data_IF_319691157048
#
_entry.id   IF_319691157048
#
_cell.length_a   1.000
_cell.length_b   1.000
_cell.length_c   1.000
_cell.angle_alpha   90.00
_cell.angle_beta   90.00
_cell.angle_gamma   90.00
#
_symmetry.space_group_name_H-M   'P 1'
#
loop_
_entity.id
_entity.type
_entity.pdbx_description
1 polymer ?
#
# COMPACT_ATOMS: atom_id res chain seq x y z
N UNK A 1 10.79 13.59 14.12
CA UNK A 1 10.56 12.86 12.79
C UNK A 1 8.84 14.17 12.24
N UNK A 2 8.19 13.26 12.88
CA UNK A 2 6.67 13.43 11.69
C UNK A 2 6.16 14.87 12.12
N UNK A 3 7.01 15.78 13.10
CA UNK A 3 6.24 17.06 12.71
C UNK A 3 6.66 17.73 11.26
N UNK A 4 7.52 17.33 10.60
CA UNK A 4 7.59 17.83 9.45
C UNK A 4 6.81 17.42 7.97
N UNK A 5 6.51 16.18 8.77
CA UNK A 5 5.35 15.48 7.23
C UNK A 5 3.61 16.05 7.74
N UNK A 6 3.41 15.92 9.22
CA UNK A 6 2.22 16.50 9.42
C UNK A 6 1.78 18.20 9.05
N UNK A 7 3.10 18.74 9.15
CA UNK A 7 2.85 20.32 8.80
C UNK A 7 3.08 20.69 6.91
N UNK A 8 3.42 19.63 6.49
CA UNK A 8 3.44 19.53 4.95
C UNK A 8 1.61 18.84 4.36
N UNK A 9 1.15 17.78 5.16
CA UNK A 9 0.22 17.34 5.02
C UNK A 9 -1.14 18.66 5.66
N UNK A 10 -0.66 19.56 6.51
CA UNK A 10 -1.80 20.70 6.86
C UNK A 10 -1.54 21.70 6.05
N UNK A 11 -0.59 22.39 5.78
CA UNK A 11 -0.17 23.47 5.31
C UNK A 11 -0.21 23.54 3.57
N UNK A 12 0.55 22.58 3.34
CA UNK A 12 0.87 22.36 1.47
C UNK A 12 -0.52 21.27 0.81
N UNK A 13 -0.87 20.45 1.38
CA UNK A 13 -1.99 19.45 1.03
C UNK A 13 -3.35 19.87 0.45
N UNK A 14 -4.05 21.06 1.61
CA UNK A 14 -4.98 21.80 0.70
C UNK A 14 -5.00 22.77 -0.11
N UNK A 15 -3.83 23.71 -0.57
CA UNK A 15 -3.49 23.97 -1.69
C UNK A 15 -3.50 23.17 -3.19
N UNK A 16 -2.56 22.24 -2.64
CA UNK A 16 -2.55 20.80 -3.83
C UNK A 16 -3.88 20.43 -4.19
N UNK A 17 -4.63 20.17 -3.35
CA UNK A 17 -5.79 19.16 -4.01
C UNK A 17 -7.11 19.99 -4.56
N UNK A 18 -6.86 21.65 -4.05
CA UNK A 18 -7.84 22.71 -5.17
C UNK A 18 -7.25 22.92 -6.69
N UNK A 19 -6.19 22.72 -6.47
CA UNK A 19 -5.40 23.02 -7.73
C UNK A 19 -5.38 21.90 -8.57
N UNK A 20 -5.41 20.51 -8.09
CA UNK A 20 -5.11 19.27 -8.87
C UNK A 20 -6.18 19.20 -10.09
N UNK A 21 -5.59 18.47 -11.38
CA UNK A 21 -5.93 18.14 -12.63
C UNK A 21 -6.86 16.95 -11.86
N UNK A 22 -8.71 16.65 -12.29
CA UNK A 22 -9.24 15.85 -11.47
C UNK A 22 -8.81 14.38 -12.07
N UNK A 23 -7.92 14.25 -12.98
CA UNK A 23 -7.48 12.98 -13.44
C UNK A 23 -5.90 12.25 -12.43
N UNK A 24 -5.70 13.78 -12.17
CA UNK A 24 -4.32 12.88 -10.84
C UNK A 24 -5.04 13.03 -9.53
N UNK A 25 -6.04 13.11 -8.95
CA UNK A 25 -6.50 12.85 -7.95
C UNK A 25 -6.08 11.81 -6.82
N UNK A 26 -5.36 10.47 -7.83
CA UNK A 26 -4.60 9.28 -7.02
C UNK A 26 -3.84 9.41 -6.48
N UNK A 27 -2.90 10.40 -7.03
CA UNK A 27 -1.38 10.69 -6.33
C UNK A 27 -1.95 11.56 -4.99
N UNK A 28 -2.83 12.34 -4.86
CA UNK A 28 -3.27 13.04 -3.65
C UNK A 28 -3.91 11.75 -3.00
N UNK A 29 -4.43 10.97 -3.41
CA UNK A 29 -5.06 10.08 -2.90
C UNK A 29 -4.18 9.21 -2.08
N UNK A 30 -3.40 8.80 -2.23
CA UNK A 30 -2.13 7.83 -2.32
C UNK A 30 -1.13 8.41 -1.39
N UNK A 31 -0.70 9.99 -1.15
CA UNK A 31 -0.06 10.33 -0.09
C UNK A 31 -1.02 10.62 1.10
N UNK A 32 -2.09 11.03 0.88
CA UNK A 32 -3.14 10.84 2.27
C UNK A 32 -3.45 9.75 2.44
N UNK A 33 -3.41 8.94 1.91
CA UNK A 33 -2.91 7.20 2.52
C UNK A 33 -1.64 6.74 3.22
N UNK A 34 -0.47 7.52 2.51
CA UNK A 34 0.82 7.51 3.62
C UNK A 34 0.39 8.21 4.78
N UNK A 35 -0.42 9.90 4.96
CA UNK A 35 -0.55 10.50 5.95
C UNK A 35 -1.37 9.17 6.71
N UNK A 36 -2.27 8.91 6.49
CA UNK A 36 -3.35 8.25 7.15
C UNK A 36 -1.92 6.43 8.13
N UNK A 37 -1.27 6.29 7.18
CA UNK A 37 -0.57 5.09 7.53
C UNK A 37 0.44 5.60 8.74
N UNK A 38 0.96 6.58 8.44
CA UNK A 38 1.87 7.42 9.28
C UNK A 38 1.18 7.84 11.15
N UNK A 39 0.11 7.91 10.97
CA UNK A 39 -0.88 8.25 11.96
C UNK A 39 -1.30 6.89 12.97
N UNK A 40 -1.41 5.89 11.80
CA UNK A 40 -2.07 4.62 12.59
C UNK A 40 -0.81 4.40 13.56
N UNK A 41 0.09 3.99 12.92
CA UNK A 41 1.90 3.61 13.50
C UNK A 41 2.00 4.55 14.66
N UNK A 42 1.86 6.39 14.28
CA UNK A 42 1.81 6.67 15.58
C UNK A 42 0.85 5.96 16.89
N UNK A 43 0.29 5.44 16.52
CA UNK A 43 -0.97 5.27 17.74
C UNK A 43 -2.24 6.61 17.76
N UNK A 44 -2.50 6.78 16.20
CA UNK A 44 -3.76 7.84 16.57
C UNK A 44 -4.76 6.75 16.48
N UNK A 45 -6.31 7.24 17.25
CA UNK A 45 -7.19 6.74 17.10
C UNK A 45 -8.10 7.20 16.43
N UNK A 46 -9.43 6.91 16.21
CA UNK A 46 -10.23 6.99 15.05
C UNK A 46 -10.79 8.72 15.14
N UNK A 47 -10.73 9.49 16.48
CA UNK A 47 -10.73 10.75 16.55
C UNK A 47 -10.03 11.46 15.79
N UNK A 48 -8.40 11.10 15.99
CA UNK A 48 -7.20 12.02 15.59
C UNK A 48 -7.25 11.82 14.47
N UNK A 49 -8.03 10.40 13.92
CA UNK A 49 -8.65 10.25 12.42
C UNK A 49 -9.54 11.38 11.37
N UNK A 50 -10.64 11.49 12.53
CA UNK A 50 -11.55 12.01 11.86
C UNK A 50 -11.25 13.82 12.09
N UNK A 51 -10.09 14.10 12.82
CA UNK A 51 -9.95 15.63 12.89
C UNK A 51 -8.51 15.90 11.56
N UNK A 52 -8.07 14.52 11.55
CA UNK A 52 -6.66 14.79 10.86
C UNK A 52 -6.88 14.49 9.25
N UNK A 53 -7.61 13.21 8.91
CA UNK A 53 -7.82 13.02 7.68
C UNK A 53 -8.64 13.31 6.97
N UNK A 54 -10.27 12.89 7.43
CA UNK A 54 -11.77 13.42 7.49
C UNK A 54 -12.00 14.28 6.46
N UNK A 55 -11.57 15.86 6.74
CA UNK A 55 -11.58 17.05 5.67
C UNK A 55 -10.46 16.71 4.88
N UNK A 56 -8.86 16.07 4.55
CA UNK A 56 -8.61 16.13 3.61
C UNK A 56 -9.27 14.89 2.52
N UNK A 57 -9.87 13.91 3.08
CA UNK A 57 -10.61 12.91 2.47
C UNK A 57 -11.86 13.56 1.56
N UNK A 58 -12.68 14.07 2.30
CA UNK A 58 -13.32 15.49 1.84
C UNK A 58 -13.40 15.86 0.75
N UNK A 59 -12.17 16.84 1.26
CA UNK A 59 -11.59 17.57 -0.32
C UNK A 59 -11.41 17.07 -1.75
N UNK A 60 -10.39 15.53 -1.35
CA UNK A 60 -10.42 14.46 -2.49
C UNK A 60 -11.57 14.05 -2.76
N UNK A 61 -12.62 13.60 -2.37
CA UNK A 61 -13.80 13.55 -3.10
C UNK A 61 -14.59 14.01 -3.23
N UNK A 62 -14.44 15.58 -3.47
CA UNK A 62 -15.52 16.42 -3.94
C UNK A 62 -14.20 16.45 -5.29
N UNK A 63 -13.37 16.37 -5.68
CA UNK A 63 -12.57 16.12 -6.84
C UNK A 63 -12.95 14.81 -7.52
N UNK A 64 -13.04 13.75 -7.02
CA UNK A 64 -13.42 12.30 -7.61
C UNK A 64 -14.67 12.74 -8.09
N UNK A 65 -15.91 12.95 -7.38
CA UNK A 65 -17.04 13.76 -7.99
C UNK A 65 -17.46 13.92 -9.02
N UNK A 66 -16.85 14.88 -9.38
CA UNK A 66 -16.21 15.71 -10.76
C UNK A 66 -16.07 14.39 -12.41
N UNK A 67 -15.67 13.44 -12.02
CA UNK A 67 -15.19 12.17 -12.75
C UNK A 67 -15.83 11.12 -12.41
N UNK A 68 -17.20 11.23 -11.25
CA UNK A 68 -18.11 10.01 -11.12
C UNK A 68 -19.04 9.64 -12.50
N UNK A 69 -19.32 8.78 -12.96
CA UNK A 69 -20.64 8.87 -13.94
C UNK A 69 -21.29 7.38 -13.40
N UNK A 70 -22.37 8.13 -13.31
CA UNK A 70 -23.38 6.43 -13.07
C UNK A 70 -24.25 6.14 -14.37
N UNK A 71 -23.98 4.85 -14.33
CA UNK A 71 -24.61 4.04 -15.86
C UNK A 71 -24.74 2.95 -16.04
N UNK A 72 -25.60 2.41 -16.27
CA UNK A 72 -26.06 0.91 -16.10
C UNK A 72 -26.26 -0.23 -14.26
N UNK A 73 -26.41 1.20 -13.53
CA UNK A 73 -26.55 0.49 -12.01
C UNK A 73 -25.15 0.42 -11.59
N UNK A 74 -24.10 1.06 -12.39
CA UNK A 74 -22.49 0.87 -12.08
C UNK A 74 -21.91 2.46 -11.66
N UNK A 75 -21.42 2.64 -10.84
CA UNK A 75 -20.83 4.11 -10.89
C UNK A 75 -19.36 3.85 -11.93
N UNK A 76 -18.49 4.56 -12.39
CA UNK A 76 -17.65 4.50 -13.37
C UNK A 76 -16.72 5.66 -13.08
N UNK A 77 -15.37 5.33 -12.96
CA UNK A 77 -14.63 6.63 -13.20
C UNK A 77 -14.21 7.15 -14.33
N UNK A 78 -14.09 8.40 -15.20
CA UNK A 78 -13.97 8.73 -16.39
C UNK A 78 -12.54 9.67 -16.35
N UNK A 79 -11.60 9.38 -17.33
CA UNK A 79 -10.72 10.31 -17.53
C UNK A 79 -9.22 10.43 -16.04
N UNK A 80 -9.36 9.13 -15.41
CA UNK A 80 -8.39 9.22 -14.81
C UNK A 80 -7.30 8.53 -14.77
N UNK A 81 -5.93 9.28 -14.52
CA UNK A 81 -4.83 8.55 -14.98
C UNK A 81 -4.44 7.00 -14.56
N UNK A 82 -3.43 6.54 -15.10
CA UNK A 82 -2.60 5.48 -14.27
C UNK A 82 -1.23 5.78 -14.38
N UNK A 83 -0.16 6.34 -13.38
CA UNK A 83 0.75 7.13 -13.22
C UNK A 83 1.91 6.98 -14.46
N UNK A 84 2.13 7.40 -15.35
CA UNK A 84 2.81 7.45 -16.77
C UNK A 84 3.22 6.69 -17.36
N UNK A 85 1.93 5.77 -17.39
CA UNK A 85 1.53 4.70 -18.73
C UNK A 85 0.94 5.47 -19.62
N UNK A 86 2.06 5.01 -20.70
CA UNK A 86 1.54 5.41 -22.09
C UNK A 86 1.85 7.41 -21.78
N UNK A 87 2.56 7.89 -21.14
CA UNK A 87 2.93 9.07 -21.15
C UNK A 87 1.54 9.99 -20.69
N UNK A 88 0.67 9.75 -19.44
CA UNK A 88 -0.19 10.39 -19.07
C UNK A 88 -1.46 9.85 -19.37
N UNK A 89 -1.60 9.16 -20.16
CA UNK A 89 -2.68 8.70 -20.63
C UNK A 89 -4.42 8.80 -19.67
N UNK A 90 -5.12 9.46 -20.32
CA UNK A 90 -6.48 9.33 -19.20
C UNK A 90 -7.63 7.81 -19.98
N UNK A 91 -7.92 7.28 -18.84
CA UNK A 91 -8.85 5.90 -18.92
C UNK A 91 -10.04 5.89 -18.50
N UNK A 92 -10.72 5.27 -18.87
CA UNK A 92 -11.87 5.15 -17.55
C UNK A 92 -11.54 3.96 -17.09
N UNK A 93 -11.93 3.88 -15.48
CA UNK A 93 -12.02 2.53 -14.34
C UNK A 93 -10.64 2.38 -14.58
N UNK A 94 -9.60 3.11 -14.12
CA UNK A 94 -8.29 2.58 -14.39
C UNK A 94 -8.20 1.98 -12.81
N UNK A 95 -7.43 0.90 -12.85
CA UNK A 95 -7.43 0.69 -11.09
C UNK A 95 -6.62 0.86 -10.33
N UNK A 96 -5.75 1.73 -10.68
CA UNK A 96 -5.76 3.07 -9.74
C UNK A 96 -6.65 3.56 -8.85
N UNK A 97 -6.98 4.31 -10.37
CA UNK A 97 -8.29 5.51 -9.80
C UNK A 97 -9.46 4.14 -8.85
N UNK A 98 -9.66 3.63 -9.23
CA UNK A 98 -10.51 2.80 -8.34
C UNK A 98 -9.87 2.49 -7.14
N UNK A 99 -9.01 1.77 -6.90
CA UNK A 99 -8.36 1.22 -5.56
C UNK A 99 -8.33 2.71 -5.00
N UNK A 100 -7.69 3.81 -5.44
CA UNK A 100 -7.81 5.09 -4.99
C UNK A 100 -8.55 5.72 -3.99
N UNK A 101 -10.26 5.36 -5.00
CA UNK A 101 -11.33 5.92 -5.02
C UNK A 101 -12.28 4.62 -3.42
N UNK A 102 -12.10 3.77 -3.44
CA UNK A 102 -12.03 2.53 -3.12
C UNK A 102 -11.87 2.98 -1.24
N UNK A 103 -10.91 3.13 -1.19
CA UNK A 103 -9.97 3.63 0.07
C UNK A 103 -10.12 4.77 0.60
N UNK A 104 -10.72 5.67 -0.25
CA UNK A 104 -10.80 6.79 0.30
C UNK A 104 -12.50 6.70 0.95
N UNK A 105 -13.03 6.29 0.35
CA UNK A 105 -14.50 5.72 0.33
C UNK A 105 -14.56 4.67 1.95
N UNK A 106 -13.57 3.77 1.86
CA UNK A 106 -13.84 2.92 3.01
C UNK A 106 -13.10 4.00 4.36
N UNK A 107 -12.17 4.35 4.28
CA UNK A 107 -11.76 5.81 5.37
C UNK A 107 -12.49 6.12 6.06
N UNK A 108 -13.53 6.97 4.76
CA UNK A 108 -14.69 7.80 5.62
C UNK A 108 -15.81 7.07 6.31
N UNK A 109 -15.86 6.22 5.50
CA UNK A 109 -17.53 5.16 6.15
C UNK A 109 -16.61 4.69 7.73
N UNK A 110 -15.23 3.86 7.59
CA UNK A 110 -14.64 3.26 8.87
C UNK A 110 -15.00 4.51 9.79
N UNK A 111 -14.24 5.64 9.34
CA UNK A 111 -13.93 6.70 10.44
C UNK A 111 -16.01 7.36 10.92
N UNK A 112 -16.55 7.53 9.96
CA UNK A 112 -18.07 7.66 10.32
C UNK A 112 -18.73 6.79 11.37
N UNK A 113 -18.03 5.30 11.22
CA UNK A 113 -18.79 4.36 12.12
C UNK A 113 -18.39 4.10 13.53
N UNK A 114 -16.71 4.26 13.36
CA UNK A 114 -16.10 4.19 14.95
C UNK A 114 -16.00 5.56 15.47
N UNK A 115 -16.36 6.80 15.00
CA UNK A 115 -16.91 7.56 16.02
C UNK A 115 -18.13 8.00 16.25
N UNK A 116 -19.11 7.36 15.97
CA UNK A 116 -20.70 7.31 15.56
C UNK A 116 -21.42 8.90 15.45
N UNK A 117 -20.07 9.38 14.24
CA UNK A 117 -20.71 10.74 13.67
C UNK A 117 -21.71 10.51 12.19
N UNK A 118 -22.25 11.44 11.99
CA UNK A 118 -22.77 11.95 10.97
C UNK A 118 -22.72 12.53 10.19
N UNK A 119 -22.83 12.45 9.01
CA UNK A 119 -22.52 13.50 7.86
C UNK A 119 -23.28 13.15 6.26
N UNK A 120 -24.16 14.13 5.86
CA UNK A 120 -25.06 13.76 4.63
C UNK A 120 -24.97 13.06 3.82
N UNK A 121 -23.72 12.69 3.38
CA UNK A 121 -22.68 11.76 2.05
C UNK A 121 -22.45 10.65 2.69
N UNK A 122 -23.10 10.36 3.78
CA UNK A 122 -22.86 9.05 4.28
C UNK A 122 -23.29 7.70 3.53
N UNK A 123 -24.37 7.93 3.51
CA UNK A 123 -25.47 7.06 2.37
C UNK A 123 -25.02 6.77 0.69
N UNK A 124 -24.50 7.89 0.54
CA UNK A 124 -24.08 8.08 -0.93
C UNK A 124 -22.42 7.63 -1.02
N UNK A 125 -21.98 7.64 -0.27
CA UNK A 125 -20.22 6.72 0.23
C UNK A 125 -20.69 5.35 -0.42
N UNK A 126 -21.75 5.08 1.00
CA UNK A 126 -21.94 3.43 0.51
C UNK A 126 -22.39 3.04 -0.58
N UNK A 127 -23.30 4.03 -0.95
CA UNK A 127 -23.95 3.49 -2.62
C UNK A 127 -22.39 3.52 -3.79
N UNK A 128 -21.55 4.40 -3.36
CA UNK A 128 -20.92 4.53 -5.01
C UNK A 128 -20.15 3.06 -4.30
N UNK A 129 -19.41 2.83 -3.20
CA UNK A 129 -18.68 2.09 -3.02
C UNK A 129 -19.21 0.33 -3.10
N UNK A 130 -20.46 0.16 -3.10
CA UNK A 130 -21.29 -0.96 -2.96
C UNK A 130 -21.30 -1.12 -4.78
N UNK A 131 -21.56 0.04 -5.82
CA UNK A 131 -21.87 -0.25 -7.27
C UNK A 131 -20.48 0.37 -7.73
N UNK A 132 -19.18 0.86 -7.13
CA UNK A 132 -18.10 0.89 -8.08
C UNK A 132 -17.83 -0.14 -9.09
N UNK A 133 -17.18 0.46 -10.10
CA UNK A 133 -17.26 -0.73 -11.35
C UNK A 133 -15.78 -1.77 -10.35
N UNK A 134 -16.14 -3.09 -11.01
CA UNK A 134 -15.18 -3.72 -10.53
C UNK A 134 -13.31 -3.42 -10.97
N UNK A 135 -12.57 -4.14 -10.43
CA UNK A 135 -11.47 -4.11 -11.05
C UNK A 135 -11.00 -4.28 -11.86
N UNK A 136 -10.57 -3.88 -13.65
CA UNK A 136 -10.21 -4.82 -14.65
C UNK A 136 -10.10 -5.38 -14.73
N UNK A 137 -9.81 -6.78 -15.09
CA UNK A 137 -9.40 -7.88 -15.31
C UNK A 137 -8.92 -8.67 -16.71
N UNK A 138 -8.09 -9.25 -16.92
CA UNK A 138 -8.30 -10.12 -18.20
C UNK A 138 -7.48 -11.71 -17.80
N UNK A 139 -7.32 -12.25 -18.64
CA UNK A 139 -6.47 -13.42 -18.79
C UNK A 139 -5.05 -13.33 -17.58
N UNK A 140 -4.46 -12.27 -17.92
CA UNK A 140 -3.49 -12.02 -17.70
C UNK A 140 -2.97 -11.62 -15.96
N UNK A 141 -3.97 -11.23 -15.71
CA UNK A 141 -4.56 -10.72 -14.51
C UNK A 141 -4.92 -8.93 -14.33
N UNK A 142 -4.77 -8.47 -13.20
CA UNK A 142 -5.10 -7.06 -13.01
C UNK A 142 -4.51 -6.00 -14.51
N UNK A 143 -5.85 -5.32 -15.28
CA UNK A 143 -5.42 -4.51 -16.32
C UNK A 143 -4.89 -3.52 -16.00
N UNK A 144 -4.47 -1.94 -16.50
CA UNK A 144 -4.54 -0.88 -16.03
C UNK A 144 -5.82 -0.18 -15.93
N UNK A 145 -6.55 -0.18 -17.19
CA UNK A 145 -7.97 0.11 -16.72
C UNK A 145 -8.97 -0.76 -17.57
N UNK A 146 -10.52 -0.71 -17.44
CA UNK A 146 -11.41 -1.00 -18.65
C UNK A 146 -10.50 -0.35 -20.25
N UNK A 147 -10.88 -1.89 -20.81
CA UNK A 147 -10.62 -1.95 -22.49
C UNK A 147 -8.86 -1.56 -22.05
N UNK A 148 -7.95 -1.28 -21.31
CA UNK A 148 -6.38 -1.15 -21.79
C UNK A 148 -5.65 -2.33 -20.37
N UNK A 149 -5.45 -3.58 -21.10
CA UNK A 149 -4.53 -4.28 -20.81
C UNK A 149 -3.14 -3.91 -20.08
N UNK A 150 -2.24 -4.04 -19.55
CA UNK A 150 -0.52 -4.19 -19.47
C UNK A 150 0.20 -4.64 -20.75
N UNK A 151 0.50 -4.00 -21.35
CA UNK A 151 1.35 -4.69 -22.87
C UNK A 151 2.74 -4.21 -22.95
N UNK A 152 3.01 -3.39 -21.92
CA UNK A 152 4.88 -3.28 -22.16
C UNK A 152 5.40 -3.02 -20.89
N UNK A 153 6.53 -3.29 -20.60
CA UNK A 153 7.22 -2.93 -19.41
C UNK A 153 6.92 -1.53 -18.87
N UNK A 154 6.46 -1.81 -17.71
CA UNK A 154 6.46 -0.52 -17.01
C UNK A 154 7.15 -0.57 -15.70
N UNK A 155 7.42 0.65 -15.35
CA UNK A 155 8.82 0.60 -13.89
C UNK A 155 7.39 0.94 -12.79
N UNK A 156 5.87 1.16 -12.92
CA UNK A 156 5.15 1.78 -11.53
C UNK A 156 4.33 -0.14 -11.81
N UNK A 157 3.80 -0.20 -10.28
CA UNK A 157 2.71 -1.00 -10.35
C UNK A 157 1.71 -0.93 -10.18
N UNK A 158 1.28 0.31 -10.53
CA UNK A 158 -0.09 1.64 -9.76
C UNK A 158 -1.53 0.51 -10.49
N UNK A 159 -1.72 -0.42 -11.03
CA UNK A 159 -2.97 -1.04 -11.26
C UNK A 159 -2.62 -2.05 -10.32
N UNK A 160 -1.95 -2.43 -9.93
CA UNK A 160 -1.34 -3.48 -8.26
C UNK A 160 -2.16 -2.58 -6.95
N UNK A 161 -2.34 -1.25 -6.81
CA UNK A 161 -2.31 -0.86 -5.71
C UNK A 161 -3.36 -0.91 -4.47
N UNK A 162 -4.36 -1.58 -5.26
CA UNK A 162 -5.57 -2.18 -4.05
C UNK A 162 -5.02 -3.37 -3.48
N UNK A 163 -4.23 -4.02 -3.55
CA UNK A 163 -2.93 -4.93 -2.62
C UNK A 163 -2.32 -4.38 -2.18
N UNK A 164 -1.05 -3.66 -2.71
CA UNK A 164 -0.55 -3.11 -1.59
C UNK A 164 -0.14 -1.45 -2.66
N UNK A 165 0.39 -0.25 -1.53
CA UNK A 165 -0.04 -0.66 -0.12
C UNK A 165 -1.25 -0.19 0.36
N UNK A 166 -2.84 0.27 -0.39
CA UNK A 166 -4.01 0.72 -0.24
C UNK A 166 -4.47 -0.87 0.67
N UNK A 167 -4.23 -2.27 0.79
CA UNK A 167 -4.96 -3.40 0.89
C UNK A 167 -6.09 -3.74 0.90
N UNK A 168 -6.39 -3.76 0.38
CA UNK A 168 -8.34 -3.59 -0.39
C UNK A 168 -8.55 -5.23 -0.24
N UNK A 169 -7.76 -5.72 -1.24
CA UNK A 169 -7.97 -6.85 -1.64
C UNK A 169 -6.82 -8.05 -0.72
N UNK A 170 -7.24 -9.23 0.04
CA UNK A 170 -6.27 -9.72 1.07
C UNK A 170 -5.91 -10.82 0.23
N UNK A 171 -4.71 -11.22 -0.05
CA UNK A 171 -4.11 -12.53 -0.11
C UNK A 171 -4.98 -13.57 1.02
N UNK A 172 -5.52 -13.81 1.86
CA UNK A 172 -5.73 -14.59 2.42
C UNK A 172 -7.05 -15.28 1.58
N UNK A 173 -7.52 -14.41 0.51
CA UNK A 173 -8.90 -14.85 0.06
C UNK A 173 -8.21 -15.41 -1.36
N UNK A 174 -9.03 -16.91 -1.64
CA UNK A 174 -7.55 -17.73 -2.32
C UNK A 174 -7.63 -17.06 -4.18
N UNK A 175 -9.01 -16.03 -4.17
CA UNK A 175 -9.17 -15.69 -5.30
C UNK A 175 -8.05 -14.22 -5.57
N UNK A 176 -8.32 -13.54 -4.84
CA UNK A 176 -7.13 -12.71 -4.61
C UNK A 176 -5.95 -12.94 -4.56
N UNK A 177 -5.60 -13.68 -3.78
CA UNK A 177 -3.92 -14.37 -3.88
C UNK A 177 -3.43 -14.69 -5.44
N UNK A 178 -4.45 -15.43 -6.19
CA UNK A 178 -4.51 -16.12 -7.79
C UNK A 178 -4.19 -14.86 -8.56
N UNK A 179 -5.10 -14.19 -8.19
CA UNK A 179 -4.64 -12.69 -9.03
C UNK A 179 -3.72 -12.15 -8.93
N UNK A 180 -3.55 -12.08 -7.64
CA UNK A 180 -2.08 -11.18 -7.38
C UNK A 180 -0.78 -11.79 -7.74
N UNK A 181 -0.60 -12.62 -7.50
CA UNK A 181 0.25 -13.78 -8.42
C UNK A 181 0.73 -13.80 -9.93
N UNK A 182 -0.65 -13.83 -10.49
CA UNK A 182 -0.69 -13.76 -11.96
C UNK A 182 -0.46 -12.13 -12.25
N UNK A 183 -0.96 -11.62 -11.80
CA UNK A 183 -0.29 -9.86 -12.25
C UNK A 183 0.90 -9.41 -11.89
N UNK A 184 1.43 -9.69 -11.05
CA UNK A 184 2.88 -9.91 -10.69
C UNK A 184 3.78 -10.46 -11.52
N UNK A 185 3.69 -11.69 -12.17
CA UNK A 185 3.89 -12.49 -12.81
C UNK A 185 3.81 -12.13 -14.44
N UNK A 186 3.20 -11.57 -14.98
CA UNK A 186 2.71 -10.79 -16.07
C UNK A 186 3.33 -9.30 -15.91
N UNK A 187 3.46 -8.42 -15.09
CA UNK A 187 3.99 -6.97 -15.20
C UNK A 187 5.56 -7.20 -15.39
N UNK A 188 6.14 -8.39 -14.18
CA UNK A 188 7.93 -8.61 -14.18
C UNK A 188 8.27 -9.42 -16.23
N UNK A 189 7.02 -10.04 -16.55
CA UNK A 189 7.65 -10.74 -17.62
C UNK A 189 7.92 -9.82 -18.75
N UNK A 190 6.84 -8.70 -18.98
CA UNK A 190 6.77 -7.99 -20.43
C UNK A 190 7.92 -7.34 -20.62
N UNK A 191 8.14 -7.43 -22.15
CA UNK A 191 9.45 -7.25 -22.86
C UNK A 191 10.53 -7.58 -22.25
N UNK A 192 11.27 -8.87 -21.20
CA UNK A 192 12.15 -9.29 -20.75
C UNK A 192 12.47 -8.15 -19.35
N UNK A 193 11.38 -7.31 -18.77
CA UNK A 193 11.85 -6.49 -17.98
C UNK A 193 12.83 -5.30 -18.09
N UNK A 194 12.94 -4.32 -19.50
CA UNK A 194 13.28 -3.46 -20.09
C UNK A 194 12.84 -2.54 -19.30
N UNK A 195 11.50 -1.86 -18.89
CA UNK A 195 11.01 -0.65 -18.83
C UNK A 195 10.79 -0.73 -16.94
N UNK A 196 11.63 -1.72 -16.75
CA UNK A 196 12.23 -1.68 -14.77
C UNK A 196 12.85 -0.98 -14.44
N UNK A 197 12.56 -0.55 -13.55
CA UNK A 197 13.89 -0.05 -12.55
C UNK A 197 14.01 0.06 -11.17
N UNK A 198 13.95 0.51 -10.21
CA UNK A 198 14.66 -0.29 -8.68
C UNK A 198 13.71 0.07 -7.96
N UNK A 199 12.69 0.58 -8.08
CA UNK A 199 11.30 0.89 -7.70
C UNK A 199 10.19 -0.51 -8.02
N UNK A 200 10.88 -0.97 -9.05
CA UNK A 200 9.84 -2.21 -9.43
C UNK A 200 10.62 -3.13 -8.51
N UNK A 201 11.67 -3.23 -8.47
CA UNK A 201 11.70 -4.89 -7.88
C UNK A 201 11.83 -4.45 -6.09
N UNK A 202 12.02 -3.11 -5.73
CA UNK A 202 10.78 -3.19 -4.35
C UNK A 202 9.64 -3.24 -3.84
N UNK A 203 9.08 -3.03 -5.15
CA UNK A 203 7.81 -2.64 -4.88
C UNK A 203 7.37 -4.25 -5.21
N UNK A 204 7.87 -4.92 -5.96
CA UNK A 204 7.80 -6.27 -6.44
C UNK A 204 7.78 -7.21 -4.67
N UNK A 205 9.22 -7.09 -4.16
CA UNK A 205 9.13 -7.76 -2.99
C UNK A 205 8.56 -7.29 -2.12
N UNK A 206 7.71 -6.29 -2.04
CA UNK A 206 6.77 -5.85 -0.75
C UNK A 206 5.05 -6.37 -1.37
N UNK A 207 5.17 -6.96 -2.36
CA UNK A 207 4.09 -7.28 -3.14
C UNK A 207 4.13 -9.12 -2.93
N UNK A 208 5.08 -9.52 -2.76
CA UNK A 208 5.64 -10.89 -2.66
C UNK A 208 5.42 -11.45 -1.09
N UNK A 209 6.01 -10.30 -0.45
CA UNK A 209 6.18 -10.02 1.11
C UNK A 209 4.68 -10.28 1.55
N UNK A 210 3.78 -9.41 0.94
CA UNK A 210 2.08 -9.17 0.72
C UNK A 210 1.56 -10.86 0.86
N UNK A 211 1.69 -11.11 -0.18
CA UNK A 211 1.58 -13.46 -0.23
C UNK A 211 2.31 -13.70 0.75
N UNK A 212 3.07 -13.42 1.28
CA UNK A 212 3.67 -14.58 2.75
C UNK A 212 5.15 -14.92 1.82
N UNK A 213 5.15 -15.01 0.97
CA UNK A 213 6.30 -15.10 -0.32
C UNK A 213 7.49 -14.84 -0.13
N UNK A 214 8.34 -15.41 1.04
CA UNK A 214 9.60 -14.84 1.28
C UNK A 214 10.85 -15.16 0.60
N UNK A 215 10.54 -16.28 -0.08
CA UNK A 215 12.20 -16.37 -1.25
C UNK A 215 11.24 -15.64 -2.14
N UNK A 216 10.77 -14.94 -3.10
CA UNK A 216 10.86 -14.29 -4.01
C UNK A 216 10.76 -12.93 -3.86
N UNK A 217 10.12 -12.53 -2.40
CA UNK A 217 10.44 -10.76 -1.94
C UNK A 217 11.90 -10.43 -1.99
N UNK A 218 12.71 -12.11 -1.16
CA UNK A 218 14.11 -11.56 -1.04
C UNK A 218 14.86 -11.45 -2.46
N UNK A 219 14.54 -12.27 -3.06
CA UNK A 219 15.01 -12.59 -4.41
C UNK A 219 15.04 -10.96 -4.93
N UNK A 220 13.69 -10.35 -5.16
CA UNK A 220 13.72 -8.90 -5.76
C UNK A 220 14.48 -8.02 -4.78
N UNK A 221 14.41 -8.04 -3.68
CA UNK A 221 15.39 -7.37 -2.98
C UNK A 221 17.37 -7.51 -2.88
N UNK A 222 17.24 -9.10 -3.10
CA UNK A 222 18.99 -9.29 -3.47
C UNK A 222 19.46 -8.82 -4.80
N UNK A 223 18.44 -8.60 -5.69
CA UNK A 223 18.65 -7.99 -7.33
C UNK A 223 18.32 -6.56 -7.08
N UNK A 224 17.68 -5.77 -6.63
CA UNK A 224 18.24 -4.34 -6.76
C UNK A 224 19.30 -4.36 -5.78
N UNK A 225 19.79 -4.92 -4.64
CA UNK A 225 20.56 -4.32 -3.76
C UNK A 225 22.27 -4.65 -4.45
N UNK A 226 21.91 -6.12 -5.26
CA UNK A 226 23.30 -6.39 -5.90
C UNK A 226 23.28 -6.48 -7.47
N UNK A 227 22.74 -5.95 -8.41
CA UNK A 227 22.73 -6.14 -9.38
C UNK A 227 22.36 -4.87 -10.05
N UNK A 228 23.15 -4.46 -11.09
CA UNK A 228 22.71 -3.10 -11.85
C UNK A 228 21.26 -3.46 -12.39
N UNK A 229 20.61 -2.03 -12.65
CA UNK A 229 18.81 -2.20 -13.39
C UNK A 229 18.96 -1.57 -14.16
N UNK A 230 19.58 -2.17 -15.60
CA UNK A 230 19.81 -0.78 -16.79
C UNK A 230 21.11 -0.23 -16.75
N UNK A 231 21.35 1.26 -16.51
CA UNK A 231 21.92 1.98 -16.46
C UNK A 231 22.32 2.72 -14.81
N UNK A 232 21.12 1.84 -14.15
CA UNK A 232 20.69 2.78 -12.84
C UNK A 232 21.44 1.52 -11.51
N UNK A 233 22.18 2.05 -10.49
CA UNK A 233 22.53 1.57 -9.70
C UNK A 233 22.50 1.86 -8.39
N UNK A 234 22.71 0.88 -7.43
CA UNK A 234 23.05 1.19 -5.83
C UNK A 234 24.07 1.62 -5.59
N UNK A 235 24.68 2.72 -4.93
CA UNK A 235 25.92 2.94 -4.67
C UNK A 235 26.43 2.31 -3.32
N UNK A 236 27.79 2.42 -2.79
CA UNK A 236 28.07 2.14 -1.44
C UNK A 236 28.08 2.68 -0.53
N UNK A 237 27.44 4.03 -0.90
CA UNK A 237 26.84 4.83 -0.02
C UNK A 237 25.39 5.10 0.15
N UNK A 238 24.60 3.83 -0.24
CA UNK A 238 23.38 3.70 -0.01
C UNK A 238 22.34 4.73 -1.19
N UNK A 239 22.72 5.61 -1.78
CA UNK A 239 22.15 6.22 -3.18
C UNK A 239 22.21 5.80 -4.04
N UNK A 240 20.83 5.93 -4.87
CA UNK A 240 20.10 4.59 -5.67
C UNK A 240 20.32 6.14 -7.18
N UNK A 241 21.04 5.54 -7.78
CA UNK A 241 20.89 7.05 -8.88
C UNK A 241 20.57 5.74 -10.44
N UNK A 242 19.45 6.63 -11.35
CA UNK A 242 19.18 6.48 -12.49
C UNK A 242 19.61 7.48 -13.40
N UNK A 243 19.28 6.98 -14.81
CA UNK A 243 19.54 8.06 -15.68
C UNK A 243 21.56 7.66 -16.24
N UNK A 244 22.13 7.31 -16.04
CA UNK A 244 23.10 6.45 -15.91
C UNK A 244 24.01 7.79 -14.64
N UNK A 245 23.84 7.31 -13.64
CA UNK A 245 24.71 8.35 -12.39
C UNK A 245 23.89 9.61 -12.65
N UNK A 246 23.07 10.24 -13.25
CA UNK A 246 22.54 11.71 -13.07
C UNK A 246 21.85 11.91 -12.14
N UNK A 247 20.70 11.06 -11.72
CA UNK A 247 19.30 11.44 -11.03
C UNK A 247 19.71 10.81 -9.97
N UNK A 248 19.76 11.40 -8.47
CA UNK A 248 19.80 10.48 -6.58
C UNK A 248 18.09 10.20 -7.23
N UNK A 249 17.87 8.67 -6.91
CA UNK A 249 16.12 8.57 -6.48
C UNK A 249 16.53 8.16 -4.93
N UNK A 250 15.72 8.84 -3.71
CA UNK A 250 15.70 8.48 -2.82
C UNK A 250 14.33 7.39 -2.36
N UNK A 251 13.33 7.70 -3.03
CA UNK A 251 12.22 6.72 -2.90
C UNK A 251 12.42 5.08 -3.12
N UNK A 252 13.29 4.98 -3.68
CA UNK A 252 13.78 3.38 -4.03
C UNK A 252 14.53 2.96 -3.02
N UNK A 253 15.70 3.55 -2.11
CA UNK A 253 16.17 2.74 -0.99
C UNK A 253 15.39 2.55 0.26
N UNK A 254 14.34 3.91 0.11
CA UNK A 254 13.22 4.17 1.17
C UNK A 254 12.37 2.86 1.18
N UNK A 255 11.91 2.73 -0.18
CA UNK A 255 11.01 1.54 -0.75
C UNK A 255 11.32 0.15 -0.40
N UNK A 256 12.85 -0.20 -0.41
CA UNK A 256 13.76 -1.34 0.21
C UNK A 256 13.82 -1.48 0.88
N UNK A 257 13.63 -0.54 2.12
CA UNK A 257 13.99 -0.99 3.59
C UNK A 257 12.20 -1.01 4.43
N UNK A 258 11.08 -0.22 3.36
CA UNK A 258 9.88 -0.49 3.63
C UNK A 258 9.98 -2.08 3.27
N UNK A 259 10.17 -3.08 1.97
CA UNK A 259 10.01 -4.37 1.54
C UNK A 259 10.35 -5.11 2.86
N UNK A 260 11.82 -4.91 3.11
CA UNK A 260 12.67 -5.45 3.74
C UNK A 260 11.81 -5.79 5.60
N UNK A 261 11.38 -4.17 6.00
CA UNK A 261 10.64 -4.27 7.01
C UNK A 261 9.19 -5.55 6.79
N UNK A 262 8.68 -5.44 5.74
CA UNK A 262 7.29 -6.39 5.05
C UNK A 262 8.16 -7.70 5.52
N UNK A 263 8.61 -8.11 5.46
CA UNK A 263 9.31 -9.69 5.54
C UNK A 263 9.35 -9.63 7.07
N UNK A 264 9.84 -9.10 7.87
CA UNK A 264 10.08 -9.27 9.40
C UNK A 264 8.19 -8.79 10.08
N UNK A 265 7.89 -8.16 9.53
CA UNK A 265 6.65 -7.39 10.33
C UNK A 265 5.44 -6.92 9.42
N UNK A 266 4.59 -7.23 9.45
CA UNK A 266 3.11 -6.81 9.16
C UNK A 266 2.08 -5.98 10.13
N UNK A 267 1.09 -5.14 9.32
CA UNK A 267 0.23 -4.60 10.38
C UNK A 267 -0.72 -4.35 9.56
N UNK A 268 -1.93 -5.10 9.12
CA UNK A 268 -3.21 -4.76 8.49
C UNK A 268 -4.11 -5.44 8.97
N UNK A 269 -5.47 -5.05 8.63
CA UNK A 269 -6.46 -5.60 9.31
C UNK A 269 -7.28 -6.31 10.90
N UNK A 270 -6.24 -4.77 11.54
CA UNK A 270 -6.29 -5.19 12.80
C UNK A 270 -5.11 -5.93 13.75
N UNK A 271 -4.32 -6.44 12.80
CA UNK A 271 -3.92 -7.59 12.96
C UNK A 271 -1.91 -7.37 12.84
N UNK A 272 -1.09 -7.75 13.88
CA UNK A 272 0.08 -7.43 13.41
C UNK A 272 0.53 -9.04 13.80
N UNK A 273 1.42 -8.97 12.44
CA UNK A 273 1.87 -10.72 11.97
C UNK A 273 3.18 -10.56 11.72
N UNK A 274 4.15 -11.40 12.32
CA UNK A 274 5.40 -11.53 13.18
C UNK A 274 6.16 -12.65 12.19
N UNK A 275 7.07 -12.23 11.25
CA UNK A 275 7.92 -13.14 10.66
C UNK A 275 6.72 -13.80 9.42
N UNK A 276 5.87 -12.51 8.85
CA UNK A 276 4.71 -13.16 7.66
C UNK A 276 5.45 -13.51 6.39
N UNK A 277 6.46 -13.15 6.00
CA UNK A 277 7.49 -13.39 4.64
C UNK A 277 8.66 -13.97 4.76
N UNK A 278 9.21 -14.39 6.38
CA UNK A 278 10.80 -14.55 5.93
C UNK A 278 11.36 -15.89 5.32
N UNK A 279 12.12 -15.57 4.34
CA UNK A 279 13.14 -16.51 3.38
C UNK A 279 13.59 -17.77 4.06
N UNK A 280 13.17 -18.91 3.56
CA UNK A 280 13.54 -20.10 4.55
C UNK A 280 15.14 -20.54 4.13
N UNK A 281 15.60 -19.70 3.68
CA UNK A 281 17.12 -19.46 4.57
C UNK A 281 17.41 -18.68 5.89
N UNK A 282 16.68 -17.75 6.07
CA UNK A 282 16.86 -17.44 7.60
C UNK A 282 15.91 -17.81 8.39
N UNK A 283 16.89 -19.31 8.95
CA UNK A 283 16.53 -19.34 10.13
C UNK A 283 16.34 -18.82 11.67
N UNK A 284 17.67 -18.11 11.56
CA UNK A 284 17.75 -17.35 12.45
C UNK A 284 17.94 -15.93 12.36
N UNK A 285 16.70 -14.98 12.51
CA UNK A 285 16.57 -13.39 12.30
C UNK A 285 16.10 -12.57 13.60
N UNK A 286 16.38 -11.99 13.75
CA UNK A 286 15.54 -10.57 14.93
C UNK A 286 15.64 -9.84 14.43
N UNK A 287 14.68 -8.99 14.98
CA UNK A 287 14.06 -7.18 14.86
C UNK A 287 14.04 -6.73 16.54
N UNK A 288 14.08 -5.46 16.30
CA UNK A 288 13.31 -4.65 17.54
C UNK A 288 12.94 -3.41 17.59
N UNK A 289 12.29 -3.69 18.14
CA UNK A 289 11.61 -1.97 18.15
C UNK A 289 10.91 -1.44 17.12
N UNK A 290 10.29 -2.33 16.00
CA UNK A 290 9.75 -2.22 14.81
C UNK A 290 8.49 -1.64 15.55
N UNK A 291 7.90 -0.24 14.76
CA UNK A 291 6.40 -0.03 14.88
C UNK A 291 5.46 -0.95 14.45
N UNK A 292 4.15 -1.18 14.60
CA UNK A 292 2.79 -1.50 13.99
C UNK A 292 1.71 -0.77 14.57
N UNK A 293 1.11 -0.42 13.83
CA UNK A 293 -0.08 0.13 13.80
C UNK A 293 -0.85 0.21 14.87
N UNK A 294 -1.85 0.98 15.31
CA UNK A 294 -1.92 1.30 16.97
C UNK A 294 -1.33 1.43 17.67
N UNK A 295 -0.15 1.85 17.48
CA UNK A 295 1.13 2.54 18.94
C UNK A 295 1.36 1.55 19.21
N UNK A 296 1.49 0.36 18.72
CA UNK A 296 2.70 -0.82 19.58
C UNK A 296 4.23 -0.53 18.67
N UNK A 297 5.12 -1.03 19.63
CA UNK A 297 6.23 -1.55 19.11
C UNK A 297 6.57 -2.75 19.76
N UNK A 298 7.17 -3.40 18.58
CA UNK A 298 6.95 -5.24 18.68
C UNK A 298 8.80 -5.42 18.26
N UNK A 299 9.45 -6.19 19.11
CA UNK A 299 10.50 -6.98 19.25
C UNK A 299 9.83 -8.54 18.99
N UNK A 300 10.72 -8.94 18.15
CA UNK A 300 10.64 -10.64 17.92
C UNK A 300 12.23 -11.67 17.55
N UNK A 301 12.37 -12.93 17.87
CA UNK A 301 13.00 -13.84 17.52
C UNK A 301 12.90 -14.36 16.79
N UNK A 302 13.65 -14.65 15.98
CA UNK A 302 13.48 -16.45 14.87
C UNK A 302 14.95 -17.34 15.13
N UNK A 303 14.40 -18.39 16.13
CA UNK A 303 15.53 -19.30 15.40
C UNK A 303 15.36 -20.89 15.12
N UNK A 304 16.12 -21.49 14.38
CA UNK A 304 15.58 -22.49 13.87
C UNK A 304 14.53 -22.89 13.19
N UNK A 305 13.78 -21.97 12.55
CA UNK A 305 13.10 -21.58 11.89
C UNK A 305 12.08 -21.82 12.63
N UNK A 306 11.51 -21.33 13.26
CA UNK A 306 10.58 -20.88 14.41
C UNK A 306 11.07 -19.79 15.40
N UNK A 307 9.43 -19.02 15.01
CA UNK A 307 9.32 -17.88 16.69
C UNK A 307 9.73 -18.21 17.64
N UNK A 308 10.61 -17.61 18.83
CA UNK A 308 10.78 -18.18 19.56
C UNK A 308 10.07 -17.07 20.75
N UNK A 309 10.57 -15.80 20.52
CA UNK A 309 9.61 -15.34 20.90
C UNK A 309 9.31 -13.95 20.71
N UNK A 310 7.98 -12.99 21.46
CA UNK A 310 8.17 -11.97 21.07
C UNK A 310 7.39 -11.19 21.85
N UNK A 311 7.71 -9.92 21.87
CA UNK A 311 7.91 -8.84 23.34
C UNK A 311 7.18 -7.26 22.56
N UNK A 312 5.79 -7.45 22.64
CA UNK A 312 5.05 -6.57 22.46
C UNK A 312 4.56 -4.94 23.28
N UNK A 313 5.02 -4.10 22.98
CA UNK A 313 4.47 -3.08 24.03
C UNK A 313 3.36 -2.03 23.33
N UNK A 314 2.18 -1.93 24.04
CA UNK A 314 1.26 -1.17 23.73
C UNK A 314 1.33 0.17 24.64
N UNK A 315 1.55 1.53 23.71
CA UNK A 315 2.09 3.15 23.65
C UNK A 315 0.53 3.38 23.92
N UNK A 316 -0.43 2.96 23.73
CA UNK A 316 -1.69 3.18 23.52
C UNK A 316 -2.54 2.38 25.20
N UNK A 317 -1.96 1.25 25.67
CA UNK A 317 -2.73 0.36 26.42
C UNK A 317 -3.63 -0.19 25.73
N UNK A 318 -4.07 -0.24 24.23
CA UNK A 318 -4.89 -1.10 23.52
C UNK A 318 -4.63 -2.57 23.46
N UNK A 319 -5.67 -3.35 23.58
CA UNK A 319 -5.34 -4.44 23.01
C UNK A 319 -4.99 -5.06 21.42
N UNK A 320 -4.53 -6.22 21.52
CA UNK A 320 -4.00 -6.29 19.55
C UNK A 320 -4.24 -7.49 19.29
N UNK A 321 -4.52 -8.18 18.11
CA UNK A 321 -4.40 -9.34 17.47
C UNK A 321 -3.05 -9.67 16.69
N UNK A 322 -2.58 -10.96 17.12
CA UNK A 322 -1.48 -10.85 16.82
C UNK A 322 -1.67 -12.68 15.71
N UNK A 323 -0.64 -12.64 14.86
CA UNK A 323 -0.61 -13.83 13.89
C UNK A 323 1.14 -14.01 13.96
N UNK A 324 1.29 -14.92 14.16
CA UNK A 324 3.08 -15.76 14.17
C UNK A 324 3.17 -16.49 12.89
N UNK A 325 4.12 -17.08 12.43
CA UNK A 325 4.32 -17.36 10.83
C UNK A 325 4.33 -19.30 11.66
N UNK A 326 3.71 -19.57 10.90
CA UNK A 326 3.90 -21.64 11.00
C UNK A 326 2.36 -21.53 12.04
N UNK A 327 1.84 -20.50 12.48
CA UNK A 327 0.38 -20.36 13.32
C UNK A 327 -0.70 -20.14 13.03
N UNK A 328 -1.66 -21.40 12.74
CA UNK A 328 -3.18 -20.85 11.54
C UNK A 328 -4.12 -20.21 12.74
N UNK A 329 -4.16 -19.62 13.49
CA UNK A 329 -4.62 -18.82 14.42
C UNK A 329 -3.87 -17.40 14.86
N UNK A 330 -5.41 -16.55 14.71
CA UNK A 330 -5.21 -15.16 15.38
C UNK A 330 -5.16 -15.19 16.49
N UNK A 331 -4.17 -14.27 17.57
CA UNK A 331 -4.81 -15.02 19.01
C UNK A 331 -4.83 -13.21 19.20
N UNK A 332 -5.74 -12.84 20.43
CA UNK A 332 -6.07 -11.41 21.06
C UNK A 332 -5.48 -11.69 22.20
N UNK A 333 -4.46 -10.72 22.68
CA UNK A 333 -4.03 -10.30 23.55
C UNK A 333 -4.13 -8.76 24.34
N UNK A 334 -5.29 -8.58 25.60
CA UNK A 334 -5.24 -7.48 26.39
C UNK A 334 -4.04 -7.36 26.81
N UNK A 335 -4.10 -5.80 26.98
CA UNK A 335 -3.12 -5.00 28.10
C UNK A 335 -3.24 -5.47 29.44
N UNK A 336 -1.92 -5.44 29.46
CA UNK A 336 -2.19 -5.97 30.96
C UNK A 336 -1.21 -4.61 31.74
N UNK A 337 -1.65 -3.66 32.41
CA UNK A 337 -1.14 -2.51 33.19
C UNK A 337 -0.15 -3.00 33.83
N UNK A 338 1.42 -2.88 33.56
CA UNK A 338 2.48 -2.92 34.44
C UNK A 338 2.05 -1.99 35.25
#
# INVERSE_FOLDING_TARGET
QGKNFQRLMDEVFPSLVRSIEPCKIGDYTWALQNYYMYLRYAGADWQDIKQQVVPKALDAFAVFDKILCYKENTWHLTHIESPEYEGFQKYNDSNYGLASLSWLLQTLIACHDRTSSTHPDYARWKEILTRLAPYPTNENGLMIAANKPLEKSHRHYSHLLAFYPFRLLHPDVPENRKLLEKSIEHWLSLEDGKGLAGYSYTGAASLYAYLGNGNKAYERLAHFINKPIGISILLPNTFYVESQGKNPVIETPLSAAASLTELLIQSWDETIRIFPAVPDHWKDCAFHALRAEGGFTVSAQRQDGRTEWVSLTSEKGQPCRIQLSGWDAVHQLSAERT
#
